data_IF_016813864276
#
_entry.id   IF_016813864276
#
_cell.length_a   1.000
_cell.length_b   1.000
_cell.length_c   1.000
_cell.angle_alpha   90.00
_cell.angle_beta   90.00
_cell.angle_gamma   90.00
#
_symmetry.space_group_name_H-M   'P 1'
#
loop_
_entity.id
_entity.type
_entity.pdbx_description
1 polymer ?
#
# COMPACT_ATOMS: atom_id res chain seq x y z
N UNK A 1 -13.99 -6.27 -13.59
CA UNK A 1 -15.44 -6.22 -12.77
C UNK A 1 -15.71 -4.71 -12.47
N UNK A 2 -16.70 -4.14 -12.87
CA UNK A 2 -17.11 -2.55 -13.26
C UNK A 2 -16.99 -2.28 -11.52
N UNK A 3 -15.33 -1.48 -11.31
CA UNK A 3 -15.18 -0.80 -10.26
C UNK A 3 -15.46 0.65 -10.21
N UNK A 4 -16.08 1.76 -9.55
CA UNK A 4 -15.95 3.00 -9.48
C UNK A 4 -14.61 3.83 -8.80
N UNK A 5 -13.57 3.81 -8.80
CA UNK A 5 -12.58 4.66 -8.41
C UNK A 5 -12.73 6.20 -8.04
N UNK A 6 -13.35 6.90 -7.15
CA UNK A 6 -12.75 7.72 -6.78
C UNK A 6 -11.52 8.08 -5.71
N UNK A 7 -10.73 8.62 -6.47
CA UNK A 7 -9.43 9.50 -6.18
C UNK A 7 -9.77 10.54 -5.19
N UNK A 8 -9.76 11.04 -3.93
CA UNK A 8 -10.11 12.54 -3.67
C UNK A 8 -11.39 13.38 -3.16
N UNK A 9 -11.91 13.67 -2.22
CA UNK A 9 -12.95 14.90 -2.14
C UNK A 9 -13.99 14.10 -1.64
N UNK A 10 -13.84 13.68 -0.46
CA UNK A 10 -15.34 13.58 0.45
C UNK A 10 -15.34 14.51 1.61
N UNK A 11 -15.17 15.90 1.03
CA UNK A 11 -15.63 16.89 2.21
C UNK A 11 -16.26 17.68 1.64
N UNK A 12 -16.87 18.05 0.59
CA UNK A 12 -17.76 18.77 -0.13
C UNK A 12 -19.18 18.33 -1.07
N UNK A 13 -19.09 16.75 -1.33
CA UNK A 13 -20.30 16.21 -1.98
C UNK A 13 -20.62 15.09 -1.82
N UNK A 14 -20.74 14.56 -0.85
CA UNK A 14 -21.12 12.93 -0.54
C UNK A 14 -21.81 12.25 -1.51
N UNK A 15 -22.22 11.01 -2.24
CA UNK A 15 -22.85 10.51 -3.44
C UNK A 15 -24.34 10.26 -2.65
N UNK A 16 -25.35 11.25 -2.19
CA UNK A 16 -26.11 10.89 -1.19
C UNK A 16 -27.10 9.55 -1.20
N UNK A 17 -27.04 8.66 -1.89
CA UNK A 17 -27.70 7.27 -1.66
C UNK A 17 -26.38 6.06 -1.98
N UNK A 18 -25.40 6.27 -1.88
CA UNK A 18 -24.74 5.04 -2.48
C UNK A 18 -23.76 4.99 -1.11
N UNK A 19 -23.72 3.65 -0.95
CA UNK A 19 -23.10 3.01 -0.11
C UNK A 19 -21.21 3.03 -0.72
N UNK A 20 -20.50 3.17 0.11
CA UNK A 20 -19.02 3.43 0.00
C UNK A 20 -17.98 2.79 0.91
N UNK A 21 -17.09 1.86 0.03
CA UNK A 21 -15.78 1.18 0.78
C UNK A 21 -14.23 2.54 0.96
N UNK A 22 -14.10 3.29 2.20
CA UNK A 22 -13.48 4.03 2.75
C UNK A 22 -12.24 3.06 3.21
N UNK A 23 -10.97 3.24 2.22
CA UNK A 23 -9.79 2.58 2.19
C UNK A 23 -8.61 3.94 2.29
N UNK A 24 -8.13 3.92 3.68
CA UNK A 24 -7.08 4.86 3.72
C UNK A 24 -5.83 4.16 3.88
N UNK A 25 -4.82 4.71 3.65
CA UNK A 25 -3.80 4.10 3.61
C UNK A 25 -2.32 4.96 3.69
N UNK A 26 -2.17 5.83 4.74
CA UNK A 26 -0.89 7.02 5.24
C UNK A 26 0.91 6.03 5.09
N UNK A 27 1.47 7.24 4.40
CA UNK A 27 2.70 6.89 4.96
C UNK A 27 3.23 6.69 6.53
N UNK A 28 2.92 7.82 6.81
CA UNK A 28 3.65 8.18 8.01
C UNK A 28 2.36 8.89 9.23
N UNK A 29 2.63 9.09 10.15
CA UNK A 29 0.96 9.70 11.03
C UNK A 29 1.77 9.94 12.98
N UNK A 30 1.42 11.28 12.90
CA UNK A 30 1.13 11.71 14.16
C UNK A 30 0.19 10.60 15.04
N UNK A 31 -0.71 9.92 14.65
CA UNK A 31 -1.36 8.72 15.49
C UNK A 31 -0.35 7.44 15.32
N UNK A 32 -1.21 6.32 16.17
CA UNK A 32 -0.86 5.14 16.31
C UNK A 32 -1.39 4.16 14.97
N UNK A 33 -1.66 4.99 13.73
CA UNK A 33 -2.52 4.20 12.86
C UNK A 33 -2.30 4.46 11.44
N UNK A 34 -1.80 3.87 10.52
CA UNK A 34 -1.42 4.12 9.23
C UNK A 34 -2.08 3.55 7.83
N UNK A 35 -2.70 2.57 8.40
CA UNK A 35 -4.03 2.08 6.85
C UNK A 35 -5.05 1.80 8.73
N UNK A 36 -6.07 2.38 7.71
CA UNK A 36 -7.79 2.05 8.09
C UNK A 36 -9.02 1.83 7.10
N UNK A 37 -9.87 0.48 7.43
CA UNK A 37 -10.57 0.52 6.31
C UNK A 37 -11.98 1.06 7.32
N UNK A 38 -13.16 1.29 6.44
CA UNK A 38 -14.22 2.02 6.64
C UNK A 38 -15.15 1.79 5.59
N UNK A 39 -16.61 1.78 6.24
CA UNK A 39 -17.38 1.67 5.13
C UNK A 39 -18.34 2.91 5.86
N UNK A 40 -18.82 3.68 5.08
CA UNK A 40 -19.82 4.80 4.61
C UNK A 40 -21.27 3.94 3.87
N UNK A 41 -21.90 4.38 4.72
CA UNK A 41 -23.50 3.60 4.25
C UNK A 41 -24.48 4.90 4.14
N UNK A 42 -23.86 5.86 3.33
CA UNK A 42 -24.49 7.19 3.61
C UNK A 42 -24.91 7.68 4.44
N UNK A 43 -25.41 7.39 5.75
CA UNK A 43 -25.09 8.52 7.36
C UNK A 43 -24.31 8.61 7.68
N UNK A 44 -23.65 7.25 8.09
CA UNK A 44 -22.34 7.37 9.04
C UNK A 44 -21.20 6.51 8.90
N UNK A 45 -20.12 6.93 9.04
CA UNK A 45 -19.04 6.14 9.30
C UNK A 45 -18.63 5.15 9.85
N UNK A 46 -18.82 3.87 9.57
CA UNK A 46 -18.93 2.40 10.79
C UNK A 46 -17.51 2.09 10.54
N UNK A 47 -16.30 1.38 10.98
CA UNK A 47 -15.41 1.34 11.05
C UNK A 47 -15.00 -0.06 10.83
N UNK A 48 -13.83 -0.20 10.08
CA UNK A 48 -13.30 -1.55 9.83
C UNK A 48 -12.12 -2.10 10.62
N UNK A 49 -11.59 -2.12 10.15
CA UNK A 49 -10.11 -2.39 10.93
C UNK A 49 -9.24 -1.33 10.58
N UNK A 50 -7.79 -1.01 11.88
CA UNK A 50 -6.95 -0.41 11.54
C UNK A 50 -5.61 -0.93 11.83
N UNK A 51 -4.43 -0.83 10.84
CA UNK A 51 -3.26 -1.54 11.05
C UNK A 51 -2.25 -0.77 11.77
N UNK A 52 -1.54 -0.81 12.89
CA UNK A 52 -0.90 -0.04 13.61
C UNK A 52 0.42 0.39 12.82
N UNK A 53 1.06 1.77 13.21
CA UNK A 53 2.01 2.57 12.31
C UNK A 53 3.48 1.59 11.95
N UNK A 54 3.14 0.55 13.05
CA UNK A 54 4.41 -0.15 13.32
C UNK A 54 4.10 -1.50 11.93
N UNK A 55 3.15 -1.50 11.39
CA UNK A 55 3.07 -2.57 10.66
C UNK A 55 2.68 -1.68 8.68
N UNK A 56 3.66 -0.76 8.68
CA UNK A 56 3.39 0.76 7.40
C UNK A 56 4.04 -0.25 6.43
N UNK A 57 2.99 -0.42 5.20
CA UNK A 57 3.63 -0.77 3.83
C UNK A 57 4.17 0.88 3.27
N UNK A 58 3.58 1.96 3.19
CA UNK A 58 4.17 3.59 3.45
C UNK A 58 5.52 3.45 3.80
N UNK A 59 5.82 3.39 5.00
CA UNK A 59 7.25 3.39 5.81
C UNK A 59 8.42 2.36 4.48
N UNK A 60 8.01 1.04 4.72
CA UNK A 60 8.49 0.09 3.82
C UNK A 60 8.80 0.88 2.20
N UNK A 61 8.05 1.55 1.61
CA UNK A 61 8.08 2.01 0.35
C UNK A 61 9.00 3.30 0.77
N UNK A 62 8.81 3.91 1.61
CA UNK A 62 9.70 5.10 1.96
C UNK A 62 11.40 4.52 2.46
N UNK A 63 11.27 4.18 3.04
CA UNK A 63 12.92 3.33 3.49
C UNK A 63 13.34 2.82 2.16
N UNK A 64 12.51 2.32 1.24
CA UNK A 64 13.46 1.42 0.39
C UNK A 64 13.58 2.38 -0.98
N UNK A 65 13.32 3.48 -0.93
CA UNK A 65 13.36 4.93 -1.25
C UNK A 65 14.48 5.56 -0.96
N UNK A 66 14.68 5.01 1.07
CA UNK A 66 15.87 6.12 1.08
C UNK A 66 16.93 4.97 0.84
N UNK A 67 16.91 3.72 1.20
CA UNK A 67 18.02 3.07 0.53
C UNK A 67 18.80 3.02 -0.74
N UNK A 68 17.37 3.58 -1.54
CA UNK A 68 18.01 3.21 -3.18
C UNK A 68 18.65 5.00 -3.39
N UNK A 69 18.65 5.97 -2.03
CA UNK A 69 20.06 6.86 -2.38
C UNK A 69 18.88 8.19 -2.46
N UNK A 70 17.45 7.83 -2.06
CA UNK A 70 16.37 9.34 -2.93
C UNK A 70 15.46 9.70 -1.66
N UNK A 71 15.09 10.91 -2.02
CA UNK A 71 14.43 11.56 -0.76
C UNK A 71 13.35 11.24 -0.13
N UNK A 72 13.23 11.08 0.54
CA UNK A 72 11.82 10.76 1.27
C UNK A 72 10.85 11.58 1.13
N UNK A 73 9.38 11.28 1.05
CA UNK A 73 8.16 11.88 0.51
C UNK A 73 7.44 12.83 -0.35
N UNK A 74 9.10 12.39 -1.27
CA UNK A 74 9.48 13.17 -2.63
C UNK A 74 9.67 12.24 -3.34
N UNK A 75 10.52 11.70 -3.63
CA UNK A 75 11.31 10.38 -4.41
C UNK A 75 10.47 9.12 -4.86
N UNK A 76 9.27 8.71 -3.99
CA UNK A 76 8.95 7.51 -4.28
C UNK A 76 8.23 7.17 -5.78
N UNK A 77 7.80 8.08 -6.08
CA UNK A 77 7.49 8.10 -8.05
C UNK A 77 8.62 7.92 -8.55
N UNK A 78 10.51 8.07 -8.26
CA UNK A 78 11.17 7.46 -8.85
C UNK A 78 11.45 6.01 -8.87
N UNK A 79 11.11 5.74 -7.70
CA UNK A 79 10.99 4.21 -7.66
C UNK A 79 10.33 3.38 -8.46
N UNK A 80 8.89 3.96 -8.69
CA UNK A 80 7.90 3.69 -9.49
C UNK A 80 8.28 3.70 -10.96
N UNK A 81 8.85 4.77 -11.28
CA UNK A 81 9.36 4.84 -12.87
C UNK A 81 10.57 3.98 -13.38
N UNK A 82 11.57 3.81 -12.34
CA UNK A 82 12.69 2.95 -11.93
C UNK A 82 12.26 1.27 -12.43
N UNK A 83 11.27 0.82 -11.38
CA UNK A 83 10.55 -0.60 -11.53
C UNK A 83 10.57 -1.29 -12.97
N UNK A 84 10.36 -0.56 -14.01
CA UNK A 84 9.63 -1.12 -15.28
C UNK A 84 11.80 -1.75 -16.11
N UNK A 85 12.59 -1.02 -15.31
CA UNK A 85 13.55 -1.06 -15.99
C UNK A 85 14.30 -2.29 -15.89
N UNK A 86 14.09 -3.15 -14.75
CA UNK A 86 14.22 -4.58 -14.48
C UNK A 86 14.07 -5.54 -15.13
N UNK A 87 14.31 -6.88 -15.42
CA UNK A 87 13.98 -7.89 -16.35
C UNK A 87 14.34 -9.31 -15.53
N UNK A 88 13.64 -10.44 -16.08
CA UNK A 88 14.40 -11.42 -15.70
C UNK A 88 13.72 -12.21 -13.91
N UNK A 89 13.80 -13.27 -13.61
CA UNK A 89 13.55 -14.13 -12.62
C UNK A 89 14.24 -13.38 -11.19
N UNK A 90 15.14 -12.77 -11.46
CA UNK A 90 15.88 -11.66 -9.86
C UNK A 90 14.75 -10.90 -9.46
N UNK A 91 14.10 -10.21 -10.36
CA UNK A 91 12.75 -10.09 -9.29
C UNK A 91 11.97 -10.44 -8.14
N UNK A 92 11.53 -11.76 -9.12
CA UNK A 92 10.72 -12.63 -8.49
C UNK A 92 11.38 -13.00 -6.71
N UNK A 93 12.98 -13.25 -6.92
CA UNK A 93 14.24 -13.55 -6.18
C UNK A 93 14.12 -12.12 -5.13
N UNK A 94 14.24 -11.05 -5.11
CA UNK A 94 14.46 -10.38 -4.01
C UNK A 94 12.89 -10.00 -3.76
N UNK A 95 11.79 -10.00 -4.49
CA UNK A 95 10.42 -9.97 -3.97
C UNK A 95 10.03 -10.79 -2.61
N UNK A 96 10.35 -11.85 -2.66
CA UNK A 96 10.56 -13.13 -1.78
C UNK A 96 10.70 -12.01 0.01
N UNK A 97 12.08 -11.98 -0.27
CA UNK A 97 12.20 -10.63 0.59
C UNK A 97 11.21 -10.00 1.67
N UNK A 98 10.96 -9.26 0.44
CA UNK A 98 9.60 -8.32 0.73
C UNK A 98 8.26 -9.17 0.87
N UNK A 99 8.36 -10.15 0.60
CA UNK A 99 7.18 -11.31 1.51
C UNK A 99 7.35 -11.76 2.14
N UNK A 100 8.24 -11.95 2.75
CA UNK A 100 8.80 -12.61 4.26
C UNK A 100 8.43 -11.21 5.19
N UNK A 101 8.98 -10.05 4.56
CA UNK A 101 8.92 -8.61 5.43
C UNK A 101 8.04 -8.24 5.85
N UNK A 102 6.49 -7.77 5.06
CA UNK A 102 5.13 -7.81 4.85
C UNK A 102 4.03 -8.15 4.12
N UNK A 103 3.06 -8.55 4.75
CA UNK A 103 1.87 -9.29 4.32
C UNK A 103 0.50 -8.35 4.61
N UNK A 104 -0.39 -8.93 4.39
CA UNK A 104 -2.18 -8.60 4.80
C UNK A 104 -2.61 -9.73 5.33
N UNK A 105 -3.20 -9.43 6.45
CA UNK A 105 -3.56 -10.71 7.27
C UNK A 105 -5.40 -10.42 6.92
N UNK A 106 -5.69 -11.30 5.96
CA UNK A 106 -6.91 -11.63 5.21
C UNK A 106 -8.25 -11.23 6.48
N UNK A 107 -7.71 -12.19 7.13
CA UNK A 107 -9.33 -12.40 8.60
C UNK A 107 -9.06 -10.95 9.12
N UNK A 108 -8.17 -9.89 9.91
CA UNK A 108 -8.35 -9.13 10.40
C UNK A 108 -8.05 -7.54 9.67
N UNK A 109 -8.10 -7.92 8.45
CA UNK A 109 -7.77 -6.24 7.05
C UNK A 109 -6.83 -5.91 7.38
N UNK A 110 -5.71 -6.12 8.24
CA UNK A 110 -4.50 -5.00 8.85
C UNK A 110 -3.20 -5.85 7.59
N UNK A 111 -1.74 -4.76 7.76
CA UNK A 111 -1.01 -5.59 7.49
C UNK A 111 -0.38 -5.92 9.07
N UNK A 112 0.70 -6.67 8.41
CA UNK A 112 1.46 -7.29 9.09
C UNK A 112 2.95 -7.46 8.93
N UNK A 113 4.03 -6.82 9.97
CA UNK A 113 5.65 -7.21 9.48
C UNK A 113 6.13 -7.96 10.56
N UNK A 114 7.52 -8.67 9.98
CA UNK A 114 8.30 -9.46 10.52
C UNK A 114 8.82 -8.65 11.14
N UNK A 115 9.17 -7.42 11.25
CA UNK A 115 10.34 -6.63 12.01
C UNK A 115 9.88 -5.04 12.34
N UNK A 116 10.63 -4.43 13.64
CA UNK A 116 10.11 -3.61 14.09
C UNK A 116 10.44 -2.36 12.75
N UNK A 117 9.79 -1.45 12.49
CA UNK A 117 9.50 -0.15 12.00
C UNK A 117 11.03 0.83 12.40
N UNK A 118 11.66 0.41 13.15
CA UNK A 118 13.31 1.06 13.78
C UNK A 118 14.45 0.23 12.89
N UNK A 119 14.29 -0.91 12.91
CA UNK A 119 15.13 -2.20 12.02
C UNK A 119 15.13 -1.94 10.50
N UNK A 120 14.01 -1.55 9.86
CA UNK A 120 13.71 -1.27 8.63
C UNK A 120 14.80 -1.03 7.77
N UNK A 121 15.36 0.12 7.68
CA UNK A 121 16.76 0.54 6.76
C UNK A 121 18.00 -0.19 7.15
N UNK A 122 18.36 -0.82 8.43
CA UNK A 122 19.35 -1.73 8.83
C UNK A 122 18.71 -3.07 7.66
N UNK A 123 17.57 -3.75 7.71
CA UNK A 123 17.30 -4.82 7.30
C UNK A 123 17.80 -4.64 5.75
N UNK A 124 17.35 -3.54 5.21
CA UNK A 124 17.53 -3.46 3.78
C UNK A 124 18.75 -3.19 3.10
N UNK A 125 19.66 -2.86 4.65
CA UNK A 125 21.48 -2.37 3.65
C UNK A 125 21.78 -4.06 3.81
N UNK A 126 21.47 -4.67 4.75
CA UNK A 126 21.66 -6.03 5.06
C UNK A 126 21.33 -6.90 3.49
N UNK A 127 19.83 -6.99 3.69
CA UNK A 127 19.56 -7.80 2.76
C UNK A 127 19.32 -7.73 1.14
N UNK A 128 19.69 -6.39 0.86
CA UNK A 128 19.12 -5.76 -0.60
C UNK A 128 20.33 -5.48 -1.01
N UNK A 129 21.49 -5.17 0.14
CA UNK A 129 23.12 -4.99 -0.92
C UNK A 129 23.49 -6.05 -1.93
N UNK A 130 23.52 -7.21 -1.89
CA UNK A 130 23.79 -7.98 -3.11
C UNK A 130 23.30 -7.53 -4.53
N UNK A 131 22.11 -7.01 -4.57
CA UNK A 131 21.15 -6.50 -6.00
C UNK A 131 21.17 -5.87 -6.24
N UNK A 132 21.09 -5.74 -7.41
CA UNK A 132 21.36 -3.95 -8.11
C UNK A 132 19.89 -3.17 -7.91
N UNK A 133 20.05 -2.31 -7.93
CA UNK A 133 18.70 -1.05 -7.27
C UNK A 133 17.91 -1.15 -8.21
N UNK A 134 17.74 -1.41 -9.66
CA UNK A 134 16.43 -1.54 -10.42
C UNK A 134 15.79 -3.23 -9.83
N UNK A 135 16.13 -4.18 -9.76
CA UNK A 135 15.88 -5.38 -9.34
C UNK A 135 14.88 -4.90 -7.45
N UNK A 136 15.72 -3.87 -6.88
CA UNK A 136 14.81 -3.80 -5.65
C UNK A 136 13.83 -2.92 -5.77
N UNK A 137 13.72 -1.66 -6.90
CA UNK A 137 12.34 -1.31 -6.95
C UNK A 137 11.81 -1.91 -7.67
N UNK A 138 11.99 -2.90 -8.42
CA UNK A 138 10.64 -3.44 -9.13
C UNK A 138 10.45 -4.39 -8.09
N UNK A 139 10.98 -5.12 -7.16
CA UNK A 139 10.49 -5.62 -6.19
C UNK A 139 9.49 -5.30 -5.07
N UNK A 140 9.64 -4.24 -4.53
CA UNK A 140 9.16 -3.50 -3.58
C UNK A 140 8.05 -2.84 -4.66
N UNK A 141 7.81 -2.46 -5.67
CA UNK A 141 6.76 -2.05 -6.45
C UNK A 141 5.84 -3.34 -6.74
N UNK A 142 6.07 -4.44 -7.10
CA UNK A 142 5.42 -5.35 -7.16
C UNK A 142 4.54 -5.96 -6.03
N UNK A 143 5.08 -5.58 -5.02
CA UNK A 143 4.80 -6.34 -3.37
C UNK A 143 3.58 -5.59 -3.19
N UNK A 144 3.86 -3.99 -3.69
CA UNK A 144 2.92 -2.72 -2.66
C UNK A 144 1.85 -3.04 -3.84
N UNK A 145 1.71 -3.41 -5.30
CA UNK A 145 0.78 -3.64 -6.11
C UNK A 145 -0.11 -4.79 -6.13
N UNK A 146 0.39 -6.05 -5.15
CA UNK A 146 0.16 -7.27 -4.88
C UNK A 146 -0.88 -6.76 -3.45
N UNK A 147 0.02 -5.91 -2.59
CA UNK A 147 -0.61 -5.84 -1.22
C UNK A 147 -2.35 -5.09 -1.34
N UNK A 148 -1.80 -4.29 -2.11
CA UNK A 148 -3.05 -2.89 -2.21
C UNK A 148 -4.28 -3.49 -3.00
N UNK A 149 -3.90 -4.39 -4.15
CA UNK A 149 -4.80 -5.31 -4.67
C UNK A 149 -5.34 -6.30 -3.98
N UNK A 150 -4.81 -6.72 -3.11
CA UNK A 150 -5.24 -7.96 -2.03
C UNK A 150 -6.23 -6.92 -1.33
N UNK A 151 -5.39 -6.22 -0.70
CA UNK A 151 -6.34 -5.31 0.84
C UNK A 151 -7.77 -4.96 -0.01
N UNK A 152 -7.89 -4.33 -1.09
CA UNK A 152 -9.01 -3.73 -1.72
C UNK A 152 -9.86 -5.39 -2.08
N UNK A 153 -9.58 -6.27 -2.75
CA UNK A 153 -10.54 -7.28 -2.56
C UNK A 153 -10.26 -7.87 -1.83
N UNK A 154 -9.89 -8.32 -0.28
CA UNK A 154 -10.52 -8.65 0.46
C UNK A 154 -11.49 -7.77 1.05
N UNK A 155 -11.13 -6.42 1.25
CA UNK A 155 -12.35 -5.40 2.07
C UNK A 155 -13.72 -5.65 1.01
N UNK A 156 -13.36 -5.47 -0.48
CA UNK A 156 -14.39 -5.95 -1.13
C UNK A 156 -15.53 -7.08 -0.58
N UNK A 157 -14.41 -8.35 -0.59
CA UNK A 157 -14.92 -9.73 -0.20
C UNK A 157 -15.82 -9.87 1.31
N UNK A 158 -15.31 -8.80 1.84
CA UNK A 158 -16.41 -8.67 3.66
C UNK A 158 -17.30 -7.97 3.40
N UNK A 159 -17.16 -6.88 3.17
CA UNK A 159 -18.07 -5.68 2.75
C UNK A 159 -19.24 -5.89 1.79
N UNK A 160 -18.75 -6.66 0.50
CA UNK A 160 -19.99 -6.71 -0.51
C UNK A 160 -19.96 -5.12 -1.61
N UNK A 161 -19.06 -4.48 -0.68
CA UNK A 161 -19.32 -2.70 -1.55
C UNK A 161 -18.29 -2.51 -2.62
N UNK A 162 -18.52 -2.07 -3.96
CA UNK A 162 -17.91 -2.05 -5.21
C UNK A 162 -17.44 -0.53 -5.38
N UNK A 163 -18.19 0.55 -4.73
CA UNK A 163 -17.63 1.99 -4.76
C UNK A 163 -16.41 2.24 -3.72
N UNK A 164 -15.26 2.47 -4.19
CA UNK A 164 -14.36 2.32 -3.40
C UNK A 164 -13.82 4.03 -3.53
N UNK A 165 -13.58 4.53 -2.33
CA UNK A 165 -13.11 5.70 -1.92
C UNK A 165 -11.43 5.72 -1.83
N UNK A 166 -10.72 5.88 -2.22
CA UNK A 166 -9.03 5.62 -2.19
C UNK A 166 -8.07 6.87 -1.53
N UNK A 167 -7.76 6.68 -0.41
CA UNK A 167 -7.14 7.60 0.16
C UNK A 167 -5.52 7.45 0.49
N UNK A 168 -5.13 8.31 0.86
CA UNK A 168 -3.35 8.37 1.42
C UNK A 168 -2.30 7.71 0.00
N UNK A 169 -1.44 8.55 0.94
CA UNK A 169 -0.04 8.81 -0.10
C UNK A 169 0.66 7.58 -0.49
N UNK A 170 0.25 6.37 -0.58
CA UNK A 170 0.43 4.77 -0.70
C UNK A 170 -0.50 4.70 -1.69
N UNK A 171 -1.51 5.20 -1.96
CA UNK A 171 -3.11 5.37 -2.86
C UNK A 171 -2.55 6.39 -4.00
N UNK A 172 -1.60 7.43 -4.17
CA UNK A 172 -0.83 7.20 -5.50
C UNK A 172 -0.06 7.03 -6.16
N UNK A 173 -0.06 5.46 -5.59
CA UNK A 173 1.00 4.67 -6.66
C UNK A 173 -0.52 4.20 -7.52
N UNK A 174 0.20 5.06 -9.45
CA UNK A 174 -0.80 5.03 -10.09
C UNK A 174 -1.44 3.51 -10.49
N UNK A 175 0.04 2.66 -10.97
CA UNK A 175 0.10 1.15 -10.90
C UNK A 175 -0.78 0.47 -10.31
N UNK A 176 -0.44 0.71 -9.24
CA UNK A 176 -1.66 -0.39 -8.08
C UNK A 176 -2.87 0.33 -8.87
N UNK A 177 -3.26 1.25 -8.83
CA UNK A 177 -4.58 2.04 -9.29
C UNK A 177 -5.21 1.51 -10.40
N UNK A 178 -4.75 1.22 -11.49
CA UNK A 178 -4.94 0.72 -13.00
C UNK A 178 -5.27 -0.88 -12.55
N UNK A 179 -4.37 -1.26 -11.44
CA UNK A 179 -4.74 -3.21 -10.91
C UNK A 179 -6.12 -2.88 -10.57
N UNK A 180 -6.52 -2.29 -9.58
CA UNK A 180 -7.46 -1.65 -9.07
C UNK A 180 -9.06 -2.08 -9.75
N UNK A 181 -8.64 -1.13 -10.83
CA UNK A 181 -9.87 -0.61 -11.75
C UNK A 181 -10.01 -1.49 -12.46
N UNK A 182 -9.49 -2.66 -12.33
CA UNK A 182 -9.50 -3.72 -13.71
C UNK A 182 -10.46 -5.21 -12.79
#
# INVERSE_FOLDING_TARGET
LDINILALIFINTPPTRARFLILVLLIATLTNSVSSSSVFDGKEVKFISKTSNKHSLGLIYMFTTVYLGMKPNEHEFKVMGLAPYAKGEMILRVKKIFDEMIWLNKNTLQFETSSDISSILSFLHQELKPYRFDYVAAAIQLKTEELLTEFVKVAISKTKIRNLALVGGVFMNIKANMLISN
#
